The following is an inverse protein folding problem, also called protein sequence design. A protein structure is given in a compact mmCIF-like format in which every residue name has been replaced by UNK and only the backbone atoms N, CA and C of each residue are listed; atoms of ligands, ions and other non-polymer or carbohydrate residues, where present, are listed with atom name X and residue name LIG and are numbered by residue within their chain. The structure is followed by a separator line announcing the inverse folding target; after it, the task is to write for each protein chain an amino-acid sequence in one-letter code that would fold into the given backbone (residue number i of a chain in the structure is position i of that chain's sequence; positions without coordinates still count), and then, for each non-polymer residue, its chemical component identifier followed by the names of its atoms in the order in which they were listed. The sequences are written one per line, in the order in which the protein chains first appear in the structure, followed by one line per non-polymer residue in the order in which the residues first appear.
data_IF_187637572183
#
_entry.id   IF_187637572183
#
_cell.length_a   1.000
_cell.length_b   1.000
_cell.length_c   1.000
_cell.angle_alpha   90.00
_cell.angle_beta   90.00
_cell.angle_gamma   90.00
#
_symmetry.space_group_name_H-M   'P 1'
#
loop_
_entity.id
_entity.type
_entity.pdbx_description
1 polymer ?
#
# COMPACT_ATOMS: atom_id res chain seq x y z
N UNK A 1 11.77 5.53 -26.00
CA UNK A 1 11.46 5.02 -24.64
C UNK A 1 10.12 4.00 -24.96
N UNK A 2 10.32 2.90 -24.35
CA UNK A 2 9.02 2.01 -24.37
C UNK A 2 7.64 2.57 -23.66
N UNK A 3 6.38 1.93 -24.20
CA UNK A 3 5.43 3.00 -23.61
C UNK A 3 4.99 2.67 -22.69
N UNK A 4 4.45 3.15 -21.60
CA UNK A 4 3.88 2.66 -20.41
C UNK A 4 2.84 1.85 -20.92
N UNK A 5 2.85 0.81 -20.72
CA UNK A 5 1.07 -0.18 -20.74
C UNK A 5 0.62 -0.64 -19.17
N UNK A 6 1.34 -0.76 -18.04
CA UNK A 6 0.69 -0.78 -16.45
C UNK A 6 1.46 0.19 -15.86
N UNK A 7 0.75 0.37 -14.79
CA UNK A 7 0.77 1.38 -14.03
C UNK A 7 0.56 0.60 -12.62
N UNK A 8 1.66 0.32 -11.70
CA UNK A 8 1.37 -0.34 -10.32
C UNK A 8 1.61 0.83 -9.42
N UNK A 9 0.57 0.72 -8.23
CA UNK A 9 0.34 1.70 -7.24
C UNK A 9 0.70 0.78 -5.80
N UNK A 10 1.53 1.91 -5.29
CA UNK A 10 1.36 1.31 -3.31
C UNK A 10 0.22 1.84 -3.50
N UNK A 11 -0.35 1.55 -2.15
CA UNK A 11 -1.78 2.28 -1.09
C UNK A 11 -0.99 3.52 0.01
N UNK A 12 -0.35 3.18 0.80
CA UNK A 12 0.08 3.79 1.77
C UNK A 12 0.85 4.74 1.87
N UNK A 13 0.95 6.45 1.86
CA UNK A 13 1.77 7.33 1.16
C UNK A 13 1.50 7.88 -0.18
N UNK A 14 0.66 6.21 -1.24
CA UNK A 14 0.67 6.83 -2.17
C UNK A 14 -0.86 7.22 -2.73
N UNK A 15 -1.58 6.34 -2.41
CA UNK A 15 -3.17 6.13 -2.82
C UNK A 15 -3.59 6.81 -1.38
N UNK A 16 -3.55 6.07 -0.64
CA UNK A 16 -4.16 6.41 0.70
C UNK A 16 -3.40 7.45 1.94
N UNK A 17 -4.22 8.34 2.24
CA UNK A 17 -3.75 8.96 3.30
C UNK A 17 -3.04 8.63 4.42
N UNK A 18 -2.46 8.91 4.95
CA UNK A 18 -1.89 7.80 6.70
C UNK A 18 -1.63 8.97 7.69
N UNK A 19 -2.42 8.50 8.79
CA UNK A 19 -2.03 9.11 10.34
C UNK A 19 -1.99 8.18 11.35
N UNK A 20 -0.53 8.32 11.67
CA UNK A 20 0.27 7.24 12.35
C UNK A 20 -0.09 7.70 14.12
N UNK A 21 -0.41 9.08 14.19
CA UNK A 21 -0.86 9.72 15.55
C UNK A 21 -2.33 9.52 15.99
N UNK A 22 -3.09 8.98 15.10
CA UNK A 22 -4.46 8.60 15.13
C UNK A 22 -4.44 7.66 15.52
N UNK A 23 -3.09 6.52 15.23
CA UNK A 23 -3.22 5.19 15.47
C UNK A 23 -2.42 4.66 16.41
N UNK A 24 -1.59 5.06 17.01
CA UNK A 24 -0.83 5.08 17.94
C UNK A 24 -1.91 5.46 19.12
N UNK A 25 -2.60 6.90 19.23
CA UNK A 25 -3.61 7.10 20.26
C UNK A 25 -4.65 6.84 20.33
N UNK A 26 -5.07 5.58 19.01
CA UNK A 26 -6.24 4.84 19.45
C UNK A 26 -5.72 3.45 19.80
N UNK A 27 -4.59 3.06 19.90
CA UNK A 27 -4.09 1.72 20.97
C UNK A 27 -3.72 2.45 22.20
N UNK A 28 -3.29 3.48 22.71
CA UNK A 28 -3.35 4.11 23.76
C UNK A 28 -4.71 3.80 24.73
N UNK A 29 -5.72 4.29 23.65
CA UNK A 29 -6.93 4.66 24.49
C UNK A 29 -7.21 3.30 24.45
N UNK A 30 -6.61 2.10 24.26
CA UNK A 30 -7.15 0.82 24.53
C UNK A 30 -5.82 0.12 25.68
N UNK A 31 -5.48 1.19 26.17
CA UNK A 31 -4.36 0.97 27.43
C UNK A 31 -3.42 -0.02 26.89
N UNK A 32 -3.12 -0.39 24.97
CA UNK A 32 -2.21 -1.02 24.50
C UNK A 32 -0.76 0.20 24.40
N UNK A 33 -0.40 0.91 25.47
CA UNK A 33 0.66 1.19 24.74
C UNK A 33 2.39 0.57 24.58
N UNK A 34 2.30 -0.16 24.92
CA UNK A 34 3.61 -0.79 24.33
C UNK A 34 3.57 -1.02 22.93
N UNK A 35 1.96 -1.48 22.53
CA UNK A 35 1.98 -1.67 21.25
C UNK A 35 2.43 -0.10 20.36
N UNK A 36 1.94 0.64 20.80
CA UNK A 36 1.47 1.71 20.50
C UNK A 36 2.70 2.32 20.14
N UNK A 37 4.11 2.23 20.63
CA UNK A 37 5.11 2.80 20.97
C UNK A 37 6.31 1.68 19.76
N UNK A 38 5.28 0.65 19.07
CA UNK A 38 6.09 -0.03 18.56
C UNK A 38 5.92 0.08 16.39
N UNK A 39 4.42 1.32 16.66
CA UNK A 39 3.86 1.06 15.41
C UNK A 39 5.02 2.32 14.68
N UNK A 40 5.56 1.93 13.92
CA UNK A 40 6.35 2.70 13.01
C UNK A 40 6.47 1.82 11.21
N UNK A 41 5.55 2.89 10.36
CA UNK A 41 5.38 2.74 9.28
C UNK A 41 6.43 2.36 8.05
N UNK A 42 7.74 2.92 8.79
CA UNK A 42 9.33 2.70 8.08
C UNK A 42 9.99 1.72 8.63
N UNK A 43 9.43 1.28 9.86
CA UNK A 43 10.15 0.27 10.21
C UNK A 43 9.48 -0.48 11.10
N UNK A 44 8.94 -1.50 10.86
CA UNK A 44 8.10 -2.16 11.55
C UNK A 44 8.57 -2.84 12.54
N UNK A 45 7.95 -3.43 13.48
CA UNK A 45 8.69 -4.12 14.18
C UNK A 45 8.56 -5.61 14.05
N UNK A 46 9.71 -6.50 14.48
CA UNK A 46 9.28 -7.93 14.16
C UNK A 46 7.95 -8.24 13.96
N UNK A 47 6.98 -8.39 14.70
CA UNK A 47 5.56 -9.11 15.15
C UNK A 47 4.64 -8.30 13.74
N UNK A 48 4.63 -6.70 13.22
CA UNK A 48 4.26 -6.09 12.28
C UNK A 48 4.56 -6.94 10.96
N UNK A 49 6.05 -7.04 10.72
CA UNK A 49 6.53 -7.71 9.65
C UNK A 49 6.08 -8.95 9.86
N UNK A 50 5.99 -9.91 10.27
CA UNK A 50 5.43 -11.52 10.06
C UNK A 50 3.88 -11.31 9.69
N UNK A 51 3.50 -10.35 10.20
CA UNK A 51 1.85 -10.11 9.99
C UNK A 51 1.97 -9.69 8.37
N UNK A 52 2.66 -8.70 7.66
CA UNK A 52 2.85 -8.03 6.78
C UNK A 52 3.18 -9.57 5.64
N UNK A 53 4.34 -10.04 5.90
CA UNK A 53 4.99 -11.30 5.09
C UNK A 53 3.79 -12.02 5.45
N UNK A 54 2.66 -12.52 6.01
CA UNK A 54 1.69 -13.41 5.84
C UNK A 54 2.21 -14.95 6.48
N UNK A 55 3.22 -14.62 7.30
CA UNK A 55 3.40 -15.72 8.47
C UNK A 55 2.44 -15.91 9.59
N UNK A 56 2.58 -15.07 10.16
CA UNK A 56 1.43 -14.89 11.15
C UNK A 56 -0.13 -14.28 10.81
N UNK A 57 -1.02 -15.15 11.15
CA UNK A 57 -2.39 -14.45 11.02
C UNK A 57 -2.59 -12.98 11.77
N UNK A 58 -3.45 -12.76 11.67
CA UNK A 58 -4.15 -11.08 12.56
C UNK A 58 -4.34 -11.67 13.69
N UNK A 59 -5.23 -12.78 14.19
CA UNK A 59 -5.53 -13.65 15.63
C UNK A 59 -4.15 -13.54 16.25
N UNK A 60 -2.71 -14.21 15.59
CA UNK A 60 -1.86 -14.44 16.61
C UNK A 60 -1.07 -13.39 16.97
N UNK A 61 -1.12 -12.35 15.91
CA UNK A 61 -0.63 -10.88 15.85
C UNK A 61 -1.36 -10.19 17.32
N UNK A 62 -2.58 -10.37 17.16
CA UNK A 62 -3.52 -9.44 18.13
C UNK A 62 -3.05 -10.31 19.57
N UNK A 63 -2.93 -11.53 19.90
CA UNK A 63 -2.42 -12.64 21.07
C UNK A 63 -1.03 -12.13 21.54
N UNK A 64 0.09 -11.67 20.46
CA UNK A 64 1.06 -11.11 21.00
C UNK A 64 1.05 -9.49 21.17
N UNK A 65 0.19 -8.65 20.90
CA UNK A 65 -0.12 -7.53 21.33
C UNK A 65 -0.67 -7.35 22.12
N UNK A 66 -1.61 -8.26 22.86
CA UNK A 66 -2.19 -8.61 23.83
C UNK A 66 -1.06 -9.10 25.36
N UNK A 67 0.22 -9.40 25.09
CA UNK A 67 0.21 -10.21 25.58
C UNK A 67 1.61 -9.10 25.72
N UNK A 68 2.17 -7.88 24.80
CA UNK A 68 2.87 -7.03 25.46
C UNK A 68 2.25 -6.22 25.88
N UNK A 69 1.32 -6.07 26.06
CA UNK A 69 0.10 -4.30 26.48
C UNK A 69 -0.09 -5.45 28.27
N UNK A 70 0.20 -6.38 28.20
CA UNK A 70 -0.84 -7.06 29.43
C UNK A 70 -2.07 -6.95 29.57
N UNK A 71 -3.17 -6.28 28.33
CA UNK A 71 -3.94 -6.28 27.84
C UNK A 71 -5.28 -7.64 27.46
N UNK A 72 -4.97 -9.06 28.14
CA UNK A 72 -5.65 -9.86 27.97
C UNK A 72 -7.36 -9.61 27.08
N UNK A 73 -8.02 -8.46 27.91
CA UNK A 73 -9.32 -8.53 27.38
C UNK A 73 -9.73 -7.48 26.50
N UNK A 74 -8.75 -6.95 25.63
CA UNK A 74 -8.96 -6.63 24.19
C UNK A 74 -9.16 -7.03 22.84
N UNK A 75 -10.04 -7.14 22.49
CA UNK A 75 -10.64 -8.11 21.71
C UNK A 75 -10.08 -7.46 20.02
N UNK A 76 -9.61 -8.64 18.90
CA UNK A 76 -9.28 -8.58 17.81
C UNK A 76 -9.86 -7.77 17.17
N UNK A 77 -11.29 -7.40 17.02
CA UNK A 77 -12.21 -6.88 16.69
C UNK A 77 -11.72 -4.62 17.45
N UNK A 78 -11.23 -4.59 18.36
CA UNK A 78 -10.55 -3.25 19.06
C UNK A 78 -9.08 -3.18 18.04
N UNK A 79 -8.68 -4.09 18.33
CA UNK A 79 -7.29 -4.23 17.77
C UNK A 79 -7.22 -3.93 16.14
N UNK A 80 -8.16 -4.25 15.66
CA UNK A 80 -8.21 -4.20 14.27
C UNK A 80 -8.27 -2.83 13.94
N UNK A 81 -9.56 -2.12 15.03
CA UNK A 81 -10.11 -0.42 15.13
C UNK A 81 -8.80 0.08 15.07
N UNK A 82 -7.97 0.30 15.94
CA UNK A 82 -7.10 0.75 15.76
C UNK A 82 -6.12 0.88 15.71
N UNK A 83 -5.52 -0.32 14.66
CA UNK A 83 -5.05 -0.26 13.55
C UNK A 83 -5.36 0.45 11.92
N UNK A 84 -7.07 0.12 12.31
CA UNK A 84 -7.86 1.08 11.03
C UNK A 84 -7.61 2.39 10.96
N UNK A 85 -7.05 3.28 12.15
CA UNK A 85 -6.83 4.76 12.29
C UNK A 85 -6.10 5.27 12.06
N UNK A 86 -4.94 4.62 11.32
CA UNK A 86 -3.96 4.70 10.84
C UNK A 86 -4.44 5.47 9.36
N UNK A 87 -5.59 4.69 9.04
CA UNK A 87 -5.93 5.01 7.28
C UNK A 87 -6.59 6.15 7.82
N UNK A 88 -6.56 7.29 6.82
CA UNK A 88 -7.63 8.57 6.57
C UNK A 88 -8.37 8.37 5.61
N UNK A 89 -8.24 8.65 4.39
CA UNK A 89 -9.16 8.84 3.28
C UNK A 89 -8.09 8.25 2.34
N UNK A 90 -9.24 7.87 0.60
CA UNK A 90 -8.12 7.77 -0.56
C UNK A 90 -8.86 9.73 -1.20
N UNK A 91 -7.97 10.15 -1.51
CA UNK A 91 -8.56 11.83 -2.44
C UNK A 91 -8.92 11.37 -3.40
N UNK A 92 -10.15 11.54 -3.40
CA UNK A 92 -11.14 11.85 -5.01
C UNK A 92 -10.38 11.88 -6.24
N UNK A 93 -9.83 13.13 -6.06
CA UNK A 93 -8.09 13.23 -7.17
C UNK A 93 -7.25 12.16 -7.35
N UNK A 94 -6.73 11.53 -6.63
CA UNK A 94 -6.08 10.02 -7.12
C UNK A 94 -7.33 9.01 -7.69
N UNK A 95 -8.44 8.98 -7.14
CA UNK A 95 -9.38 8.21 -7.73
C UNK A 95 -9.01 8.58 -9.56
N UNK A 96 -9.78 9.41 -9.64
CA UNK A 96 -9.71 10.28 -10.92
C UNK A 96 -8.29 9.80 -11.88
N UNK A 97 -7.03 10.19 -11.40
CA UNK A 97 -6.27 10.13 -12.16
C UNK A 97 -5.76 8.43 -12.74
N UNK A 98 -6.58 7.26 -11.39
CA UNK A 98 -6.20 5.90 -11.94
C UNK A 98 -7.52 5.65 -13.19
N UNK A 99 -8.96 6.67 -12.66
CA UNK A 99 -9.74 6.40 -14.25
C UNK A 99 -9.18 6.76 -15.03
N UNK A 100 -8.37 8.28 -15.39
CA UNK A 100 -7.99 8.58 -16.97
C UNK A 100 -6.95 7.79 -17.20
N UNK A 101 -6.05 6.76 -16.20
CA UNK A 101 -5.23 6.09 -17.15
C UNK A 101 -6.03 4.68 -17.61
N UNK A 102 -6.90 4.28 -17.20
CA UNK A 102 -8.21 3.40 -17.83
C UNK A 102 -8.59 3.60 -18.74
N UNK A 103 -9.17 4.73 -19.26
CA UNK A 103 -9.51 5.46 -20.46
C UNK A 103 -8.89 5.47 -21.59
N UNK A 104 -7.48 5.36 -20.94
CA UNK A 104 -6.18 5.60 -21.84
C UNK A 104 -5.64 4.23 -22.40
N UNK A 105 -6.26 2.79 -22.29
CA UNK A 105 -6.26 2.11 -22.13
C UNK A 105 -4.70 1.60 -21.33
N UNK A 106 -4.70 2.10 -20.29
CA UNK A 106 -3.38 1.67 -19.46
C UNK A 106 -3.84 0.68 -18.33
N UNK A 107 -3.56 -0.46 -18.05
CA UNK A 107 -3.50 -1.41 -17.05
C UNK A 107 -3.09 -0.41 -15.49
N UNK A 108 -3.98 -0.89 -14.51
CA UNK A 108 -3.77 -0.41 -13.09
C UNK A 108 -3.88 -1.62 -12.26
N UNK A 109 -2.54 -1.57 -11.51
CA UNK A 109 -2.08 -2.63 -10.36
C UNK A 109 -1.88 -2.25 -8.82
N UNK A 110 -2.14 -2.77 -7.94
CA UNK A 110 -1.51 -2.47 -7.06
C UNK A 110 -0.47 -3.37 -6.49
N UNK A 111 0.83 -2.96 -6.09
CA UNK A 111 1.58 -3.71 -4.70
C UNK A 111 1.83 -3.23 -3.72
N UNK A 112 1.27 -3.88 -2.64
CA UNK A 112 1.41 -3.42 -1.40
C UNK A 112 1.98 -3.86 -0.36
N UNK A 113 2.75 -3.26 0.78
CA UNK A 113 2.96 -4.25 1.68
C UNK A 113 2.02 -3.94 3.22
N UNK A 114 1.17 -4.98 3.16
CA UNK A 114 0.14 -5.12 4.32
C UNK A 114 -0.50 -6.38 5.10
N UNK A 115 -1.59 -5.94 5.40
CA UNK A 115 -2.23 -7.29 6.45
C UNK A 115 -3.78 -7.10 6.26
N UNK A 116 -4.54 -8.37 6.73
CA UNK A 116 -5.41 -8.41 6.06
C UNK A 116 -6.51 -7.53 6.56
N UNK A 117 -6.23 -7.08 8.28
CA UNK A 117 -7.38 -6.14 8.46
C UNK A 117 -7.02 -4.51 8.11
N UNK A 118 -6.01 -3.66 7.74
CA UNK A 118 -5.94 -2.58 7.28
C UNK A 118 -6.67 -3.28 5.75
N UNK A 119 -6.62 -3.84 4.85
CA UNK A 119 -7.55 -4.41 3.58
C UNK A 119 -8.23 -4.63 3.76
N UNK A 120 -8.95 -4.38 4.76
CA UNK A 120 -10.56 -4.85 4.96
C UNK A 120 -11.22 -3.06 5.32
N UNK A 121 -10.20 -2.28 5.77
CA UNK A 121 -10.39 -0.84 5.97
C UNK A 121 -10.29 -0.19 4.18
N UNK A 122 -9.11 -0.51 3.85
CA UNK A 122 -8.97 -0.05 3.04
C UNK A 122 -9.82 -0.38 1.32
N UNK A 123 -10.37 -1.71 1.10
CA UNK A 123 -11.31 -1.53 0.21
C UNK A 123 -13.18 -0.83 0.61
N UNK A 124 -12.75 -0.33 1.46
CA UNK A 124 -14.12 0.48 1.62
C UNK A 124 -13.87 1.95 1.76
N UNK A 125 -12.80 1.82 1.52
CA UNK A 125 -12.88 3.27 0.76
C UNK A 125 -12.60 4.13 -0.71
N UNK A 126 -12.69 2.81 -1.53
CA UNK A 126 -12.98 3.15 -2.88
C UNK A 126 -14.09 3.22 -3.03
N UNK A 127 -14.89 4.28 -3.19
CA UNK A 127 -16.49 4.52 -2.98
C UNK A 127 -16.55 5.44 -3.88
N UNK A 128 -16.08 6.19 -4.42
CA UNK A 128 -16.11 7.28 -5.45
C UNK A 128 -17.14 6.75 -6.53
N UNK A 129 -17.82 7.42 -6.63
CA UNK A 129 -19.54 7.39 -7.91
C UNK A 129 -19.95 5.95 -8.07
N UNK A 130 -19.99 4.94 -7.13
CA UNK A 130 -20.19 3.48 -6.42
C UNK A 130 -19.45 2.74 -6.72
N UNK A 131 -18.24 2.99 -7.50
CA UNK A 131 -17.28 2.16 -7.64
C UNK A 131 -16.73 0.79 -6.57
N UNK A 132 -15.94 0.05 -6.76
CA UNK A 132 -15.06 -0.38 -5.64
C UNK A 132 -13.89 -0.73 -6.03
N UNK A 133 -12.73 -1.19 -5.54
CA UNK A 133 -11.51 -1.14 -5.58
C UNK A 133 -11.08 -2.30 -6.81
N UNK A 134 -12.26 -3.23 -6.85
CA UNK A 134 -11.66 -4.09 -8.60
C UNK A 134 -12.40 -3.20 -9.37
N UNK A 135 -13.06 -1.89 -9.54
CA UNK A 135 -13.43 -1.68 -10.90
C UNK A 135 -12.26 -0.46 -10.81
N UNK A 136 -11.36 -0.08 -10.19
CA UNK A 136 -9.86 0.43 -10.16
C UNK A 136 -8.92 -0.36 -10.76
N UNK A 137 -8.89 -1.63 -10.16
CA UNK A 137 -7.44 -2.34 -10.41
C UNK A 137 -7.47 -3.64 -11.46
N UNK A 138 -6.81 -4.05 -12.30
CA UNK A 138 -6.94 -4.80 -12.94
C UNK A 138 -6.51 -6.61 -12.13
N UNK A 139 -5.25 -5.75 -10.94
CA UNK A 139 -4.69 -6.89 -10.15
C UNK A 139 -4.35 -6.42 -9.14
N UNK A 140 -4.48 -6.87 -7.46
CA UNK A 140 -4.05 -6.32 -7.00
C UNK A 140 -3.10 -7.42 -5.99
N UNK A 141 -1.73 -6.98 -5.48
CA UNK A 141 -0.71 -7.94 -5.20
C UNK A 141 -0.80 -7.64 -3.69
N UNK A 142 -0.83 -8.58 -2.54
CA UNK A 142 -0.51 -8.24 -1.05
C UNK A 142 0.46 -9.65 -0.49
N UNK A 143 1.41 -8.21 0.07
CA UNK A 143 2.55 -8.58 0.56
C UNK A 143 2.35 -10.40 1.28
N UNK A 144 1.02 -9.94 2.27
CA UNK A 144 0.94 -11.09 2.71
C UNK A 144 0.37 -12.51 2.40
N UNK A 145 -0.38 -12.28 0.98
CA UNK A 145 -0.60 -13.40 -0.07
C UNK A 145 0.44 -13.58 -0.79
N UNK A 146 1.67 -12.56 -1.45
CA UNK A 146 2.95 -13.31 -1.99
C UNK A 146 3.85 -14.00 -1.06
N UNK A 147 3.92 -13.99 0.38
CA UNK A 147 4.91 -13.94 1.21
C UNK A 147 6.05 -13.76 1.16
N UNK A 148 5.80 -12.50 0.64
CA UNK A 148 7.23 -11.25 0.70
C UNK A 148 6.50 -10.16 0.80
N UNK A 149 7.85 -9.51 1.08
CA UNK A 149 7.64 -7.97 1.43
C UNK A 149 8.47 -6.99 0.53
N UNK A 150 8.16 -6.16 0.13
CA UNK A 150 8.59 -4.85 -0.74
C UNK A 150 9.98 -4.61 0.29
N UNK A 151 11.19 -3.93 0.24
CA UNK A 151 11.64 -4.03 -1.18
C UNK A 151 12.87 -5.36 -1.86
N UNK A 152 12.11 -6.26 -1.47
CA UNK A 152 12.33 -7.82 -1.50
C UNK A 152 12.70 -8.20 -3.29
N UNK A 153 13.11 -8.26 -4.23
CA UNK A 153 13.55 -8.85 -5.38
C UNK A 153 12.40 -9.45 -5.56
N UNK A 154 11.89 -10.60 -4.66
CA UNK A 154 11.17 -11.94 -4.66
C UNK A 154 9.78 -11.28 -5.21
N UNK A 155 9.34 -9.79 -4.60
CA UNK A 155 7.98 -9.52 -4.54
C UNK A 155 7.19 -8.93 -5.87
N UNK A 156 8.73 -8.35 -6.69
CA UNK A 156 8.60 -7.93 -7.90
C UNK A 156 8.57 -9.03 -8.78
N UNK A 157 9.47 -10.01 -8.58
CA UNK A 157 9.25 -11.08 -9.51
C UNK A 157 8.18 -11.59 -9.82
N UNK A 158 7.05 -12.18 -8.39
CA UNK A 158 5.94 -12.41 -8.17
C UNK A 158 5.07 -11.77 -8.58
N UNK A 159 5.22 -10.47 -8.73
CA UNK A 159 4.24 -9.75 -9.58
C UNK A 159 4.53 -9.65 -11.02
N UNK A 160 5.33 -9.50 -11.38
CA UNK A 160 5.67 -9.58 -12.77
C UNK A 160 5.04 -10.42 -13.40
N UNK A 161 5.37 -12.01 -12.80
CA UNK A 161 5.06 -13.57 -13.01
C UNK A 161 3.36 -13.54 -12.99
N UNK A 162 3.14 -13.26 -11.68
CA UNK A 162 1.39 -13.52 -11.55
C UNK A 162 0.49 -12.98 -12.24
N UNK A 163 1.07 -10.99 -12.80
CA UNK A 163 0.32 -10.16 -13.63
C UNK A 163 0.82 -10.41 -15.23
N UNK A 164 1.47 -11.59 -15.58
CA UNK A 164 1.96 -10.95 -17.11
C UNK A 164 2.63 -10.10 -17.49
N UNK A 165 3.09 -9.12 -16.40
CA UNK A 165 4.16 -7.78 -16.47
C UNK A 165 4.99 -8.05 -17.79
N UNK A 166 5.40 -6.71 -18.47
CA UNK A 166 7.20 -6.95 -18.75
C UNK A 166 6.97 -4.99 -18.35
N UNK A 167 8.57 -5.58 -17.76
CA UNK A 167 9.81 -4.61 -16.91
C UNK A 167 9.43 -3.28 -17.33
N UNK A 168 9.84 -3.13 -18.42
CA UNK A 168 9.83 -1.71 -19.32
C UNK A 168 9.12 -1.31 -20.27
N UNK A 169 7.64 -1.42 -19.68
CA UNK A 169 6.34 -1.42 -19.83
C UNK A 169 5.42 -1.08 -18.80
N UNK A 170 6.38 -1.46 -17.45
CA UNK A 170 5.43 -0.91 -16.09
C UNK A 170 6.55 0.06 -15.65
N UNK A 171 5.38 0.92 -14.81
CA UNK A 171 5.48 1.79 -14.45
C UNK A 171 5.28 1.42 -12.50
N UNK A 172 6.34 1.76 -12.14
CA UNK A 172 6.19 1.85 -10.27
C UNK A 172 6.17 2.71 -9.14
N UNK A 173 4.73 2.81 -8.63
CA UNK A 173 5.10 4.52 -8.03
C UNK A 173 4.66 4.09 -6.54
N UNK A 174 5.37 4.27 -5.58
CA UNK A 174 6.35 4.52 -4.20
C UNK A 174 6.59 5.10 -3.63
N UNK A 175 6.75 4.96 -2.39
CA UNK A 175 6.60 6.83 -1.45
C UNK A 175 8.22 6.21 -1.34
N UNK A 176 8.74 5.46 -0.81
CA UNK A 176 10.16 4.89 -0.58
C UNK A 176 11.18 4.62 -1.48
N UNK A 177 12.19 5.52 -1.54
CA UNK A 177 13.14 5.87 -2.71
C UNK A 177 13.89 3.68 -2.84
N UNK A 178 13.70 2.96 -1.86
CA UNK A 178 13.95 1.57 -1.83
C UNK A 178 13.73 0.67 -2.23
N UNK A 179 12.10 0.80 -2.37
CA UNK A 179 11.30 0.55 -3.09
C UNK A 179 11.46 0.23 -4.84
N UNK A 180 11.53 1.53 -4.95
CA UNK A 180 12.01 2.18 -6.36
C UNK A 180 13.17 1.92 -6.92
N UNK A 181 13.80 1.50 -6.09
CA UNK A 181 15.78 1.06 -6.59
C UNK A 181 15.37 -0.34 -7.17
N UNK A 182 14.67 -1.01 -5.89
CA UNK A 182 14.75 -2.65 -6.13
C UNK A 182 13.41 -3.03 -7.31
N UNK A 183 12.54 -2.19 -7.57
CA UNK A 183 12.00 -2.41 -9.26
C UNK A 183 12.84 -2.15 -9.89
N UNK A 184 13.23 -0.79 -10.10
CA UNK A 184 14.07 -0.58 -11.18
C UNK A 184 16.00 -1.35 -11.65
N UNK A 185 16.02 -1.91 -10.46
CA UNK A 185 17.18 -3.62 -10.64
C UNK A 185 16.26 -4.37 -11.52
N UNK A 186 15.21 -4.57 -11.96
CA UNK A 186 13.79 -5.80 -12.68
C UNK A 186 13.65 -4.98 -14.03
N UNK A 187 14.52 -3.83 -14.12
CA UNK A 187 13.56 -3.06 -15.18
C UNK A 187 12.57 -2.33 -15.28
N UNK A 188 11.89 -2.38 -13.86
CA UNK A 188 10.69 -1.68 -14.19
C UNK A 188 11.28 -0.22 -13.98
N UNK A 189 9.92 0.84 -14.87
CA UNK A 189 10.47 2.18 -14.43
C UNK A 189 9.78 2.59 -13.03
N UNK A 190 10.78 3.44 -12.04
CA UNK A 190 10.19 3.76 -10.99
C UNK A 190 9.76 5.18 -11.06
N UNK A 191 8.75 5.67 -9.78
CA UNK A 191 8.67 6.94 -9.60
C UNK A 191 8.21 7.32 -8.08
N UNK A 192 9.26 7.96 -7.51
CA UNK A 192 9.00 8.58 -6.40
C UNK A 192 7.96 9.31 -5.84
N UNK A 193 7.07 9.01 -5.45
CA UNK A 193 5.82 9.61 -5.01
C UNK A 193 5.96 10.65 -3.40
N UNK A 194 6.19 11.92 -3.75
CA UNK A 194 6.54 12.50 -2.57
C UNK A 194 4.92 12.97 -1.68
N UNK A 195 4.82 12.06 -0.48
CA UNK A 195 3.89 12.17 0.32
C UNK A 195 3.46 13.16 0.99
N UNK A 196 4.43 14.25 1.33
CA UNK A 196 4.39 15.58 1.89
C UNK A 196 3.85 16.92 1.13
N UNK A 197 4.17 16.79 -0.01
CA UNK A 197 3.29 17.23 -1.23
C UNK A 197 2.30 16.48 -1.94
N UNK A 198 1.32 15.75 -1.88
CA UNK A 198 0.83 15.65 -2.79
C UNK A 198 0.49 15.83 -4.28
N UNK A 199 -0.29 16.99 -4.25
CA UNK A 199 -0.71 17.27 -4.92
C UNK A 199 0.61 17.87 -6.23
N UNK A 200 1.30 18.73 -5.54
CA UNK A 200 2.57 18.37 -6.81
C UNK A 200 3.16 16.97 -7.09
N UNK A 201 3.18 15.94 -6.41
CA UNK A 201 3.59 14.54 -6.96
C UNK A 201 2.63 14.05 -7.88
N UNK A 202 1.09 14.27 -7.77
CA UNK A 202 -0.25 14.08 -8.55
C UNK A 202 0.97 14.83 -10.07
N UNK A 203 0.97 16.14 -10.15
CA UNK A 203 0.97 16.70 -11.18
C UNK A 203 2.11 16.47 -11.55
N UNK A 204 3.32 15.88 -11.00
CA UNK A 204 4.91 15.11 -11.82
C UNK A 204 4.19 13.79 -12.56
N UNK A 205 3.66 13.52 -11.72
CA UNK A 205 3.37 12.18 -12.36
C UNK A 205 2.28 12.11 -13.32
N UNK A 206 1.36 13.00 -13.74
CA UNK A 206 0.76 13.15 -14.57
C UNK A 206 1.20 13.73 -16.02
N UNK A 207 2.56 14.59 -15.73
CA UNK A 207 3.34 15.30 -16.57
C UNK A 207 4.19 13.79 -17.48
N UNK A 208 4.76 13.51 -15.98
CA UNK A 208 5.52 12.17 -16.75
C UNK A 208 4.71 10.63 -17.92
N UNK A 209 3.60 10.63 -16.84
CA UNK A 209 2.65 9.80 -17.84
C UNK A 209 2.54 10.35 -19.17
N UNK A 210 1.82 11.60 -19.30
CA UNK A 210 2.14 12.21 -20.77
C UNK A 210 2.96 12.57 -21.95
N UNK A 211 4.23 12.35 -21.10
CA UNK A 211 5.42 12.70 -22.37
C UNK A 211 5.94 11.11 -22.29
N UNK A 212 5.48 10.16 -22.16
CA UNK A 212 5.42 8.71 -22.35
C UNK A 212 4.38 8.59 -24.02
N UNK A 213 3.53 9.72 -24.08
CA UNK A 213 3.06 9.12 -25.53
C UNK A 213 3.01 10.14 -26.63
N UNK A 214 4.43 10.69 -26.32
CA UNK A 214 4.86 11.85 -27.61
C UNK A 214 6.19 10.36 -28.44
N UNK A 215 5.40 10.04 -29.14
CA UNK A 215 5.39 9.29 -30.30
C UNK A 215 4.36 9.21 -31.04
#
# INVERSE_FOLDING_TARGET
MNTIKTVVFDLGGVLVDLDIDRCTGAFRSLGMDAVADLINPYYPAEMIGRLEHGVISFHEACDEMRRLSGTPEVTDAQIAWAYGQFLVRIPVAKLRQIDALRERGIRTCVLSNNNPASMKYIRRMFTADGKTMDDYFDAVFLSYELHELKPSEAIFRKMIAAGGMRPEETLFIDDREMNIEAAAALGIHGFVFDHRDPDAACDALRRRLLQSDCI
#
